data_IF_780004021865
#
_entry.id   IF_780004021865
#
_cell.length_a   1.000
_cell.length_b   1.000
_cell.length_c   1.000
_cell.angle_alpha   90.00
_cell.angle_beta   90.00
_cell.angle_gamma   90.00
#
_symmetry.space_group_name_H-M   'P 1'
#
loop_
_entity.id
_entity.type
_entity.pdbx_description
1 polymer ?
#
# COMPACT_ATOMS: atom_id res chain seq x y z
N UNK A 1 -14.96 -14.10 6.83
CA UNK A 1 -14.75 -12.83 6.73
C UNK A 1 -14.64 -11.77 8.06
N UNK A 2 -13.00 -10.77 8.36
CA UNK A 2 -13.70 -9.94 8.89
C UNK A 2 -13.96 -8.35 8.50
N UNK A 3 -13.87 -8.54 7.40
CA UNK A 3 -14.95 -7.09 7.22
C UNK A 3 -13.62 -5.88 7.35
N UNK A 4 -12.74 -6.38 7.21
CA UNK A 4 -11.66 -4.72 7.68
C UNK A 4 -11.38 -4.24 5.88
N UNK A 5 -11.67 -4.80 4.76
CA UNK A 5 -11.34 -4.15 3.21
C UNK A 5 -12.70 -2.95 3.23
N UNK A 6 -13.51 -3.56 4.08
CA UNK A 6 -14.62 -2.04 3.65
C UNK A 6 -15.01 -1.11 4.60
N UNK A 7 -14.06 -0.99 5.54
CA UNK A 7 -13.50 -0.07 6.21
C UNK A 7 -12.78 1.17 6.17
N UNK A 8 -11.58 0.42 5.12
CA UNK A 8 -10.41 1.38 5.18
C UNK A 8 -10.62 2.22 3.59
N UNK A 9 -10.33 3.33 3.58
CA UNK A 9 -9.62 4.21 2.56
C UNK A 9 -9.31 4.05 1.62
N UNK A 10 -8.39 3.24 1.63
CA UNK A 10 -7.19 2.56 1.01
C UNK A 10 -6.49 1.34 1.47
N UNK A 11 -5.33 0.89 0.73
CA UNK A 11 -4.06 0.27 1.38
C UNK A 11 -3.04 0.72 -0.08
N UNK A 12 -2.06 0.40 1.22
CA UNK A 12 -0.46 0.64 0.52
C UNK A 12 0.40 -0.46 1.28
N UNK A 13 1.20 -1.31 -0.10
CA UNK A 13 1.96 -2.14 -0.52
C UNK A 13 3.49 -1.80 0.06
N UNK A 14 4.26 -2.21 0.41
CA UNK A 14 5.73 -2.10 0.38
C UNK A 14 6.07 -3.09 -1.45
N UNK A 15 6.79 -2.11 -1.46
CA UNK A 15 7.79 -3.16 -2.31
C UNK A 15 8.25 -4.55 -1.90
N UNK A 16 8.42 -5.70 -2.49
CA UNK A 16 8.54 -7.18 -2.31
C UNK A 16 9.99 -6.83 -2.00
N UNK A 17 10.25 -7.17 -0.70
CA UNK A 17 11.52 -7.43 -0.30
C UNK A 17 12.30 -9.12 -0.32
N UNK A 18 13.61 -9.40 -0.01
CA UNK A 18 14.10 -10.67 0.06
C UNK A 18 15.31 -10.44 -1.39
N UNK A 19 16.20 -12.06 -1.11
CA UNK A 19 17.29 -12.17 -2.03
C UNK A 19 16.66 -12.94 -3.30
N UNK A 20 15.40 -13.40 -3.05
CA UNK A 20 15.10 -14.45 -4.30
C UNK A 20 13.43 -13.68 -5.40
N UNK A 21 12.92 -12.30 -5.07
CA UNK A 21 12.28 -11.63 -5.21
C UNK A 21 13.19 -10.59 -6.49
N UNK A 22 12.77 -10.62 -7.54
CA UNK A 22 13.04 -9.39 -8.47
C UNK A 22 12.06 -8.40 -8.87
N UNK A 23 12.52 -7.36 -9.38
CA UNK A 23 11.41 -6.30 -9.90
C UNK A 23 10.37 -6.65 -10.71
N UNK A 24 10.62 -8.10 -11.52
CA UNK A 24 10.10 -8.66 -12.33
C UNK A 24 8.75 -9.47 -11.99
N UNK A 25 9.22 -9.49 -10.40
CA UNK A 25 7.92 -10.30 -10.10
C UNK A 25 7.19 -9.45 -9.53
N UNK A 26 7.45 -8.24 -9.48
CA UNK A 26 6.56 -7.00 -8.69
C UNK A 26 4.91 -7.07 -8.70
N UNK A 27 4.91 -7.40 -10.01
CA UNK A 27 3.77 -7.02 -11.00
C UNK A 27 2.47 -8.33 -10.65
N UNK A 28 3.09 -9.37 -10.20
CA UNK A 28 2.31 -10.64 -9.65
C UNK A 28 1.40 -10.35 -8.28
N UNK A 29 2.04 -9.44 -7.67
CA UNK A 29 1.76 -9.15 -6.01
C UNK A 29 0.21 -8.14 -6.14
N UNK A 30 1.17 -7.31 -7.22
CA UNK A 30 -0.05 -6.37 -7.48
C UNK A 30 -1.48 -6.62 -8.09
N UNK A 31 -1.19 -7.55 -9.33
CA UNK A 31 -2.28 -8.49 -9.77
C UNK A 31 -3.10 -9.09 -8.95
N UNK A 32 -2.37 -10.27 -7.79
CA UNK A 32 -3.21 -10.60 -6.77
C UNK A 32 -4.03 -9.84 -5.73
N UNK A 33 -3.60 -9.10 -5.42
CA UNK A 33 -4.15 -8.08 -4.57
C UNK A 33 -5.98 -7.13 -5.32
N UNK A 34 -5.41 -6.86 -6.90
CA UNK A 34 -5.95 -6.32 -7.47
C UNK A 34 -7.37 -7.29 -7.70
N UNK A 35 -7.10 -8.64 -7.69
CA UNK A 35 -8.19 -9.70 -8.39
C UNK A 35 -8.72 -10.25 -7.43
N UNK A 36 -8.23 -9.51 -6.16
CA UNK A 36 -9.13 -9.87 -4.71
C UNK A 36 -10.21 -8.77 -4.76
N UNK A 37 -9.50 -7.53 -4.66
CA UNK A 37 -10.38 -6.48 -4.45
C UNK A 37 -11.34 -5.95 -5.50
N UNK A 38 -10.89 -6.59 -6.98
CA UNK A 38 -12.46 -6.52 -8.09
C UNK A 38 -13.52 -7.67 -8.23
N UNK A 39 -12.75 -8.84 -7.78
CA UNK A 39 -13.27 -9.87 -8.53
C UNK A 39 -14.04 -10.44 -6.79
N UNK A 40 -13.64 -10.84 -6.27
CA UNK A 40 -14.31 -11.15 -5.07
C UNK A 40 -14.84 -10.12 -3.55
N UNK A 41 -13.85 -8.99 -3.70
CA UNK A 41 -14.68 -8.09 -2.99
C UNK A 41 -15.84 -6.89 -3.35
N UNK A 42 -15.98 -6.85 -4.69
CA UNK A 42 -16.29 -5.71 -5.24
C UNK A 42 -15.96 -4.04 -4.89
N UNK A 43 -14.40 -4.23 -4.65
CA UNK A 43 -13.77 -2.64 -3.77
C UNK A 43 -12.74 -2.30 -5.12
N UNK A 44 -12.94 -2.19 -6.58
CA UNK A 44 -11.85 -2.06 -7.35
C UNK A 44 -12.02 -0.28 -7.35
N UNK A 45 -12.78 0.25 -6.68
CA UNK A 45 -12.74 1.42 -6.26
C UNK A 45 -11.78 1.99 -5.40
N UNK A 46 -11.63 1.10 -4.55
CA UNK A 46 -10.51 1.55 -3.24
C UNK A 46 -8.64 1.87 -3.45
N UNK A 47 -8.44 2.58 -3.14
CA UNK A 47 -7.01 3.51 -3.28
C UNK A 47 -6.21 2.23 -3.21
N UNK A 48 -5.21 2.18 -3.73
CA UNK A 48 -4.38 0.83 -4.26
C UNK A 48 -2.98 1.42 -4.29
N UNK A 49 -2.11 1.76 -3.36
CA UNK A 49 -0.99 1.96 -3.63
C UNK A 49 0.53 1.24 -3.68
N UNK A 50 1.31 0.38 -4.62
CA UNK A 50 2.14 -0.63 -4.07
C UNK A 50 3.43 0.55 -4.56
N UNK A 51 4.74 -0.69 -4.55
CA UNK A 51 6.09 -0.25 -4.93
C UNK A 51 6.39 0.27 -3.70
N UNK A 52 5.98 0.49 -2.16
CA UNK A 52 6.40 1.59 -1.59
C UNK A 52 7.56 1.65 -0.37
N UNK A 53 8.39 2.35 -0.37
CA UNK A 53 9.94 1.98 0.21
C UNK A 53 9.77 2.23 1.74
N UNK A 54 8.83 0.98 2.32
CA UNK A 54 8.93 0.83 3.40
C UNK A 54 9.10 -0.97 3.70
N UNK A 55 9.20 -1.50 5.41
CA UNK A 55 9.10 -3.31 5.17
C UNK A 55 10.46 -3.60 4.96
N UNK A 56 10.71 -4.49 3.82
CA UNK A 56 11.98 -4.99 4.24
C UNK A 56 12.98 -4.49 2.87
N UNK A 57 13.15 -3.29 2.61
CA UNK A 57 13.65 -3.14 1.15
C UNK A 57 14.72 -1.81 1.51
N UNK A 58 15.81 -1.33 1.51
CA UNK A 58 16.40 -0.32 1.66
C UNK A 58 17.10 0.46 0.24
N UNK A 59 17.05 2.07 0.74
CA UNK A 59 16.17 3.01 1.50
C UNK A 59 14.76 2.37 1.94
N UNK A 60 14.88 2.77 3.11
CA UNK A 60 13.28 3.29 3.71
C UNK A 60 13.45 4.48 4.45
N UNK A 61 11.51 4.71 4.31
CA UNK A 61 10.92 5.94 4.72
C UNK A 61 9.85 4.87 6.31
N UNK A 62 9.90 5.84 7.04
CA UNK A 62 9.17 5.68 8.27
C UNK A 62 7.85 5.38 8.42
N UNK A 63 6.89 4.68 8.23
CA UNK A 63 5.27 4.62 9.14
C UNK A 63 4.84 4.70 10.24
N UNK A 64 4.70 5.74 10.38
CA UNK A 64 4.20 6.31 12.11
C UNK A 64 2.54 5.42 12.03
N UNK A 65 2.38 4.79 12.88
CA UNK A 65 1.04 4.40 12.80
C UNK A 65 -0.09 5.33 13.97
N UNK A 66 -1.33 5.02 13.47
CA UNK A 66 -2.47 5.87 14.03
C UNK A 66 -2.28 7.49 13.98
N UNK A 67 -1.53 8.19 12.47
CA UNK A 67 -1.17 9.05 12.27
C UNK A 67 -2.22 9.51 10.84
N UNK A 68 -2.61 10.67 10.76
CA UNK A 68 -3.18 10.94 9.28
C UNK A 68 -2.17 10.77 7.98
N UNK A 69 -2.92 10.21 7.06
CA UNK A 69 -2.13 10.13 5.45
C UNK A 69 -2.99 10.17 4.63
N UNK A 70 -2.66 10.43 3.32
CA UNK A 70 -2.95 11.40 2.35
C UNK A 70 -2.49 10.67 1.14
N UNK A 71 -3.30 10.22 0.62
CA UNK A 71 -2.87 9.65 -1.39
C UNK A 71 -3.20 10.63 -2.01
N UNK A 72 -2.39 11.07 -2.88
CA UNK A 72 -2.70 11.99 -3.94
C UNK A 72 -2.52 11.24 -5.23
N UNK A 73 -3.52 11.33 -5.90
CA UNK A 73 -3.64 10.63 -7.35
C UNK A 73 -3.02 11.69 -8.53
N UNK A 74 -3.13 12.66 -7.87
CA UNK A 74 -3.02 13.60 -9.12
C UNK A 74 -1.44 13.90 -8.91
N UNK A 75 -0.97 14.30 -7.92
CA UNK A 75 0.58 14.62 -7.47
C UNK A 75 1.56 13.02 -7.41
N UNK A 76 0.76 11.91 -7.62
CA UNK A 76 1.15 10.46 -7.10
C UNK A 76 1.88 10.39 -6.01
N UNK A 77 1.55 11.11 -4.80
CA UNK A 77 2.44 10.97 -3.40
C UNK A 77 1.34 10.73 -2.47
N UNK A 78 1.81 9.91 -1.47
CA UNK A 78 1.98 10.01 -0.33
C UNK A 78 2.49 10.52 0.84
N UNK A 79 1.77 11.38 1.94
CA UNK A 79 2.03 12.31 2.54
C UNK A 79 1.53 11.54 4.26
N UNK A 80 2.39 12.18 4.97
CA UNK A 80 1.55 11.94 6.27
C UNK A 80 1.75 13.42 7.03
N UNK A 81 0.11 13.59 7.09
CA UNK A 81 -0.17 15.17 7.37
C UNK A 81 0.07 15.39 9.04
N UNK A 82 0.70 14.52 9.76
CA UNK A 82 0.50 14.75 11.32
C UNK A 82 2.06 14.63 11.98
N UNK A 83 2.56 15.30 12.82
CA UNK A 83 3.64 14.77 13.59
C UNK A 83 3.45 13.72 14.20
N UNK A 84 4.54 12.65 14.53
CA UNK A 84 4.63 11.20 14.82
C UNK A 84 4.91 11.46 16.30
N UNK A 85 5.87 12.78 17.01
CA UNK A 85 6.23 13.07 18.06
C UNK A 85 6.01 14.59 18.16
N UNK A 86 6.44 15.01 19.55
CA UNK A 86 6.17 16.48 19.88
C UNK A 86 7.85 17.42 20.30
#
# INVERSE_FOLDING_TARGET
VQGALERVNGILLARPGGEFVGPEQFGEYDQAVLDILQDEFSLGHLAFVSGLDFGHSDPMFVIPQGVKAEIDFEEHSLSICESAVV
#
